data_IF_854464201354
#
_entry.id   IF_854464201354
#
_cell.length_a   1.000
_cell.length_b   1.000
_cell.length_c   1.000
_cell.angle_alpha   90.00
_cell.angle_beta   90.00
_cell.angle_gamma   90.00
#
_symmetry.space_group_name_H-M   'P 1'
#
loop_
_entity.id
_entity.type
_entity.pdbx_description
1 polymer ?
#
# COMPACT_ATOMS: atom_id res chain seq x y z
N UNK A 1 5.32 4.66 27.38
CA UNK A 1 6.14 3.99 26.21
C UNK A 1 7.53 4.27 25.94
N UNK A 2 6.97 5.82 25.03
CA UNK A 2 8.50 6.27 24.98
C UNK A 2 9.47 6.64 26.15
N UNK A 3 8.77 7.07 27.15
CA UNK A 3 9.36 7.73 28.44
C UNK A 3 10.20 6.85 29.07
N UNK A 4 9.83 5.25 28.55
CA UNK A 4 10.66 4.32 29.05
C UNK A 4 12.03 3.66 28.40
N UNK A 5 11.96 4.10 27.10
CA UNK A 5 13.36 4.03 26.27
C UNK A 5 13.63 5.01 25.66
N UNK A 6 14.92 5.34 26.02
CA UNK A 6 15.60 6.73 26.06
C UNK A 6 16.29 6.88 24.76
N UNK A 7 16.43 5.39 24.10
CA UNK A 7 17.12 5.21 23.04
C UNK A 7 15.96 5.51 21.96
N UNK A 8 14.90 4.99 21.90
CA UNK A 8 13.93 5.11 20.55
C UNK A 8 14.51 6.01 19.94
N UNK A 9 14.22 5.60 18.67
CA UNK A 9 14.35 6.31 17.41
C UNK A 9 12.67 6.74 16.81
N UNK A 10 12.03 6.02 17.17
CA UNK A 10 10.24 6.67 16.65
C UNK A 10 9.36 5.88 16.82
N UNK A 11 8.15 5.88 16.88
CA UNK A 11 7.20 4.76 17.49
C UNK A 11 6.84 4.46 16.35
N UNK A 12 6.46 3.20 15.85
CA UNK A 12 5.63 2.58 15.09
C UNK A 12 3.86 2.35 15.63
N UNK A 13 3.32 3.12 14.62
CA UNK A 13 1.56 2.31 15.01
C UNK A 13 1.02 2.16 13.81
N UNK A 14 1.18 0.43 14.09
CA UNK A 14 0.54 -0.49 13.19
C UNK A 14 -1.21 -0.06 12.49
N UNK A 15 -1.02 -0.04 11.56
CA UNK A 15 -1.81 0.22 10.30
C UNK A 15 -2.27 1.67 10.13
N UNK A 16 -1.31 2.54 10.45
CA UNK A 16 -1.52 4.07 10.77
C UNK A 16 -0.13 4.56 10.48
N UNK A 17 1.10 4.72 10.67
CA UNK A 17 2.18 5.16 10.09
C UNK A 17 3.49 5.32 11.50
N UNK A 18 4.41 5.97 11.13
CA UNK A 18 5.55 6.18 11.64
C UNK A 18 4.92 7.36 12.08
N UNK A 19 5.69 7.88 13.97
CA UNK A 19 6.29 9.03 13.99
C UNK A 19 7.81 9.38 14.67
N UNK A 20 8.36 10.23 14.05
CA UNK A 20 9.73 10.78 14.41
C UNK A 20 10.10 11.92 15.23
N UNK A 21 11.11 12.54 15.90
CA UNK A 21 11.24 13.12 15.92
C UNK A 21 12.64 14.00 16.15
N UNK A 22 13.13 15.05 16.17
CA UNK A 22 13.83 15.50 16.10
C UNK A 22 14.37 17.38 16.74
N UNK A 23 15.41 17.97 17.07
CA UNK A 23 15.81 19.12 17.62
C UNK A 23 14.98 20.47 16.31
N UNK A 24 15.25 19.62 15.30
CA UNK A 24 14.40 20.89 14.38
C UNK A 24 13.64 20.17 13.46
N UNK A 25 12.73 20.93 12.71
CA UNK A 25 11.73 20.37 11.70
C UNK A 25 12.71 19.20 10.32
N UNK A 26 14.03 20.15 10.21
CA UNK A 26 14.38 19.62 9.00
C UNK A 26 15.17 18.32 9.64
N UNK A 27 15.38 17.86 11.04
CA UNK A 27 16.49 16.93 11.31
C UNK A 27 15.22 15.53 11.54
N UNK A 28 13.69 16.25 12.07
CA UNK A 28 12.86 15.26 12.00
C UNK A 28 12.22 14.87 10.72
N UNK A 29 12.32 15.58 10.07
CA UNK A 29 12.04 15.27 8.60
C UNK A 29 13.00 13.89 7.84
N UNK A 30 14.19 14.45 8.40
CA UNK A 30 15.60 13.39 7.56
C UNK A 30 15.64 12.35 8.21
N UNK A 31 14.92 12.00 9.75
CA UNK A 31 14.85 10.92 10.50
C UNK A 31 13.95 10.15 10.04
N UNK A 32 12.68 10.93 9.57
CA UNK A 32 11.58 10.33 9.01
C UNK A 32 12.16 9.61 7.90
N UNK A 33 12.75 9.96 6.64
CA UNK A 33 13.12 9.71 5.39
C UNK A 33 14.09 8.49 5.72
N UNK A 34 15.40 8.59 6.44
CA UNK A 34 16.27 7.65 6.77
C UNK A 34 15.56 6.25 7.16
N UNK A 35 14.71 6.44 7.73
CA UNK A 35 13.90 5.15 8.43
C UNK A 35 13.13 4.49 7.07
N UNK A 36 12.03 4.99 6.42
CA UNK A 36 11.56 4.38 5.68
C UNK A 36 12.62 3.77 4.56
N UNK A 37 13.60 4.91 4.25
CA UNK A 37 14.94 3.88 3.48
C UNK A 37 15.48 2.72 4.10
N UNK A 38 15.88 2.67 5.35
CA UNK A 38 16.05 1.42 5.98
C UNK A 38 14.72 0.24 6.02
N UNK A 39 13.70 0.53 6.19
CA UNK A 39 12.60 -0.28 5.75
C UNK A 39 12.55 -1.04 4.80
N UNK A 40 12.40 -0.17 3.76
CA UNK A 40 12.48 -0.40 2.56
C UNK A 40 13.63 -1.50 1.95
N UNK A 41 14.97 -0.80 2.29
CA UNK A 41 15.84 -1.85 2.33
C UNK A 41 16.05 -3.20 2.61
N UNK A 42 15.72 -2.91 3.89
CA UNK A 42 15.39 -4.53 4.82
C UNK A 42 14.44 -5.17 3.79
N UNK A 43 13.53 -4.84 3.05
CA UNK A 43 12.28 -5.60 2.28
C UNK A 43 13.04 -6.04 1.25
N UNK A 44 13.66 -4.57 0.38
CA UNK A 44 14.66 -4.81 -1.24
C UNK A 44 15.58 -6.74 -0.92
N UNK A 45 15.95 -6.51 0.13
CA UNK A 45 16.85 -7.90 0.64
C UNK A 45 16.86 -8.84 0.87
N UNK A 46 15.56 -9.02 1.25
CA UNK A 46 14.92 -10.19 1.59
C UNK A 46 13.75 -10.71 1.03
N UNK A 47 12.80 -9.89 -0.32
CA UNK A 47 11.65 -10.07 -1.22
C UNK A 47 12.63 -11.02 -2.25
N UNK A 48 11.63 -12.09 -2.18
CA UNK A 48 11.38 -12.86 -3.62
C UNK A 48 11.03 -12.09 -4.86
N UNK A 49 11.63 -11.34 -5.80
CA UNK A 49 10.51 -10.50 -6.61
C UNK A 49 9.61 -11.21 -7.57
N UNK A 50 9.88 -12.68 -7.42
CA UNK A 50 8.39 -13.79 -7.91
C UNK A 50 7.48 -14.39 -7.11
N UNK A 51 7.62 -13.78 -5.63
CA UNK A 51 6.74 -14.62 -5.21
C UNK A 51 6.19 -13.27 -4.17
N UNK A 52 6.07 -11.65 -4.84
CA UNK A 52 5.77 -10.17 -4.44
C UNK A 52 4.55 -10.85 -3.96
N UNK A 53 3.37 -10.71 -2.72
CA UNK A 53 2.34 -11.04 -2.63
C UNK A 53 1.85 -12.46 -2.85
N UNK A 54 2.73 -13.01 -2.47
CA UNK A 54 2.42 -14.60 -2.88
C UNK A 54 2.65 -15.66 -4.37
N UNK A 55 2.81 -14.49 -5.27
CA UNK A 55 3.63 -14.56 -7.01
C UNK A 55 1.57 -15.28 -6.81
N UNK A 56 2.25 -15.89 -8.14
CA UNK A 56 0.78 -15.92 -9.58
C UNK A 56 0.47 -17.34 -9.02
N UNK A 57 -0.64 -17.12 -8.66
CA UNK A 57 -1.27 -18.85 -8.50
C UNK A 57 -1.88 -19.60 -9.83
N UNK A 58 -2.38 -18.58 -10.27
CA UNK A 58 -3.35 -18.63 -11.63
C UNK A 58 -2.74 -18.02 -12.93
N UNK A 59 -2.83 -18.72 -14.01
CA UNK A 59 -2.37 -18.37 -15.84
C UNK A 59 -4.04 -16.66 -15.82
N UNK A 60 -3.39 -15.80 -16.39
CA UNK A 60 -4.53 -14.81 -16.57
C UNK A 60 -5.21 -15.59 -17.76
N UNK A 61 -6.74 -15.43 -17.50
CA UNK A 61 -7.51 -15.59 -19.23
C UNK A 61 -6.78 -14.42 -20.38
N UNK A 62 -6.71 -15.13 -21.48
CA UNK A 62 -6.94 -13.91 -22.48
C UNK A 62 -7.50 -12.46 -22.61
N UNK A 63 -7.06 -11.61 -22.63
CA UNK A 63 -7.42 -10.47 -22.70
C UNK A 63 -8.93 -10.37 -23.36
N UNK A 64 -9.40 -10.70 -24.49
CA UNK A 64 -10.80 -10.93 -24.54
C UNK A 64 -11.57 -11.47 -24.14
N UNK A 65 -11.42 -12.45 -22.99
CA UNK A 65 -12.23 -13.55 -21.88
C UNK A 65 -12.45 -12.58 -21.02
N UNK A 66 -10.99 -11.59 -20.51
CA UNK A 66 -11.14 -10.64 -19.39
C UNK A 66 -12.25 -9.43 -19.52
N UNK A 67 -11.71 -9.23 -20.91
CA UNK A 67 -12.67 -7.65 -21.02
C UNK A 67 -14.31 -8.49 -20.93
N UNK A 68 -14.71 -9.29 -22.09
CA UNK A 68 -15.67 -10.14 -21.73
C UNK A 68 -16.60 -10.03 -20.19
N UNK A 69 -15.94 -11.10 -19.18
CA UNK A 69 -16.02 -10.68 -17.95
C UNK A 69 -16.90 -9.85 -17.19
N UNK A 70 -15.37 -8.61 -17.47
CA UNK A 70 -15.50 -7.19 -16.85
C UNK A 70 -16.57 -6.70 -17.55
N UNK A 71 -17.42 -6.65 -18.66
CA UNK A 71 -18.31 -6.27 -19.55
C UNK A 71 -19.62 -6.79 -18.67
N UNK A 72 -19.92 -7.74 -18.55
CA UNK A 72 -20.76 -8.69 -17.90
C UNK A 72 -21.02 -8.89 -16.02
N UNK A 73 -19.59 -7.88 -15.69
CA UNK A 73 -20.07 -7.36 -14.36
C UNK A 73 -20.07 -5.60 -13.87
N UNK A 74 -19.56 -5.21 -14.77
CA UNK A 74 -20.10 -3.66 -14.71
C UNK A 74 -21.33 -2.96 -14.19
N UNK A 75 -22.14 -3.65 -14.85
CA UNK A 75 -23.76 -2.99 -14.48
C UNK A 75 -23.84 -3.17 -12.90
N UNK A 76 -23.16 -4.49 -11.93
CA UNK A 76 -23.36 -4.12 -11.30
C UNK A 76 -22.68 -3.56 -9.91
N UNK A 77 -21.29 -3.67 -10.47
CA UNK A 77 -20.31 -2.95 -9.76
C UNK A 77 -20.80 -1.40 -10.08
N UNK A 78 -21.33 -0.78 -10.54
CA UNK A 78 -22.00 0.57 -11.20
C UNK A 78 -22.76 1.24 -10.11
N UNK A 79 -23.78 -0.23 -9.99
CA UNK A 79 -24.86 -0.29 -9.11
C UNK A 79 -24.66 0.13 -7.78
N UNK A 80 -23.49 -1.08 -7.00
CA UNK A 80 -23.55 -0.89 -6.07
C UNK A 80 -22.55 0.71 -5.40
N UNK A 81 -21.86 1.01 -6.56
CA UNK A 81 -20.80 2.25 -6.12
C UNK A 81 -21.61 3.70 -6.12
N UNK A 82 -22.59 3.43 -6.89
CA UNK A 82 -24.02 4.01 -7.33
C UNK A 82 -25.10 4.30 -6.22
N UNK A 83 -25.27 4.27 -4.80
CA UNK A 83 -25.93 4.01 -4.24
C UNK A 83 -25.84 5.35 -3.33
N UNK A 84 -24.71 6.26 -3.05
CA UNK A 84 -24.93 7.18 -2.40
C UNK A 84 -25.20 8.41 -3.84
N UNK A 85 -24.50 8.08 -4.44
CA UNK A 85 -24.27 9.22 -5.71
C UNK A 85 -24.33 8.26 -7.22
N UNK A 86 -24.78 9.31 -8.08
CA UNK A 86 -24.26 8.33 -9.34
C UNK A 86 -23.25 8.78 -10.33
N UNK A 87 -22.44 7.55 -10.46
CA UNK A 87 -21.16 7.27 -11.16
C UNK A 87 -21.10 6.80 -12.19
N UNK A 88 -20.37 6.99 -12.99
CA UNK A 88 -20.01 6.33 -14.71
C UNK A 88 -18.66 5.54 -13.92
N UNK A 89 -19.24 4.68 -14.23
CA UNK A 89 -17.88 3.17 -14.29
C UNK A 89 -17.23 3.05 -15.99
N UNK A 90 -15.78 3.28 -16.07
CA UNK A 90 -15.54 3.09 -16.96
C UNK A 90 -14.00 2.38 -17.02
N UNK A 91 -13.40 1.33 -18.28
CA UNK A 91 -12.46 1.04 -17.94
C UNK A 91 -11.36 0.82 -19.29
N UNK A 92 -10.27 0.40 -18.74
CA UNK A 92 -9.41 0.88 -20.54
C UNK A 92 -8.65 -0.82 -20.31
#
# INVERSE_FOLDING_TARGET
GVANNPHAELVLMEKHGLVTWGETSETCYQKTISIIQEAEQYINDRINQHEVFGGKRYQPLPEDKRKQILAGIMPVIRGAVSEEKKMILSYD
#
